data_IF_776236957001
#
_entry.id   IF_776236957001
#
_cell.length_a   1.000
_cell.length_b   1.000
_cell.length_c   1.000
_cell.angle_alpha   90.00
_cell.angle_beta   90.00
_cell.angle_gamma   90.00
#
_symmetry.space_group_name_H-M   'P 1'
#
loop_
_entity.id
_entity.type
_entity.pdbx_description
1 polymer ?
#
# COMPACT_ATOMS: atom_id res chain seq x y z
N UNK A 1 -22.82 80.34 -0.32
CA UNK A 1 -22.45 79.34 -1.25
C UNK A 1 -20.96 78.78 -0.74
N UNK A 2 -21.66 77.00 -0.69
CA UNK A 2 -20.46 76.46 -0.43
C UNK A 2 -21.09 75.05 -1.36
N UNK A 3 -19.75 74.57 -1.93
CA UNK A 3 -20.12 73.55 -2.82
C UNK A 3 -20.34 71.89 -2.34
N UNK A 4 -21.42 71.52 -2.76
CA UNK A 4 -22.02 69.74 -2.30
C UNK A 4 -20.91 68.96 -3.07
N UNK A 5 -20.37 68.24 -2.11
CA UNK A 5 -19.49 66.85 -2.38
C UNK A 5 -20.43 65.92 -2.46
N UNK A 6 -20.33 65.08 -3.87
CA UNK A 6 -21.28 63.84 -3.90
C UNK A 6 -20.32 63.17 -3.74
N UNK A 7 -20.84 62.20 -2.45
CA UNK A 7 -20.58 60.51 -2.23
C UNK A 7 -20.72 59.86 -2.99
N UNK A 8 -20.09 59.23 -4.32
CA UNK A 8 -20.74 57.67 -5.03
C UNK A 8 -20.19 56.30 -4.15
N UNK A 9 -21.10 56.13 -3.55
CA UNK A 9 -20.97 54.83 -3.09
C UNK A 9 -20.97 53.41 -4.68
N UNK A 10 -20.19 52.73 -4.57
CA UNK A 10 -19.97 51.67 -5.28
C UNK A 10 -20.45 50.66 -4.19
N UNK A 11 -21.77 50.21 -4.89
CA UNK A 11 -21.79 48.66 -4.11
C UNK A 11 -20.97 47.59 -5.30
N UNK A 12 -20.10 47.21 -4.44
CA UNK A 12 -19.80 45.92 -4.43
C UNK A 12 -20.64 44.51 -4.47
N UNK A 13 -21.12 44.15 -5.56
CA UNK A 13 -21.43 43.08 -5.27
C UNK A 13 -20.97 41.90 -4.82
N UNK A 14 -21.18 41.28 -3.84
CA UNK A 14 -20.16 40.26 -3.17
C UNK A 14 -21.04 38.87 -3.90
N UNK A 15 -20.73 37.96 -5.14
CA UNK A 15 -20.74 36.88 -5.21
C UNK A 15 -20.24 35.75 -4.58
N UNK A 16 -21.22 35.34 -3.50
CA UNK A 16 -20.51 34.14 -2.26
C UNK A 16 -20.80 32.88 -3.43
N UNK A 17 -19.18 32.25 -3.88
CA UNK A 17 -18.80 31.55 -4.53
C UNK A 17 -19.67 30.08 -3.47
N UNK A 18 -20.55 29.56 -3.43
CA UNK A 18 -20.85 28.30 -3.00
C UNK A 18 -20.19 27.26 -3.11
N UNK A 19 -19.62 26.43 -2.31
CA UNK A 19 -18.68 24.97 -2.29
C UNK A 19 -19.05 24.33 -3.40
N UNK A 20 -17.88 24.30 -3.89
CA UNK A 20 -17.84 22.84 -5.40
C UNK A 20 -18.48 21.61 -4.63
N UNK A 21 -19.53 21.37 -5.58
CA UNK A 21 -19.95 19.96 -4.89
C UNK A 21 -18.77 19.16 -5.43
N UNK A 22 -18.00 18.40 -4.69
CA UNK A 22 -17.36 17.36 -5.39
C UNK A 22 -18.05 16.08 -5.84
N UNK A 23 -18.48 16.41 -7.23
CA UNK A 23 -19.23 15.09 -7.91
C UNK A 23 -18.61 13.86 -7.37
N UNK A 24 -18.99 12.73 -7.16
CA UNK A 24 -18.91 11.47 -7.19
C UNK A 24 -18.45 11.09 -8.17
N UNK A 25 -17.26 10.23 -8.11
CA UNK A 25 -16.91 9.90 -9.64
C UNK A 25 -17.95 8.81 -9.77
N UNK A 26 -18.57 8.77 -10.88
CA UNK A 26 -19.48 8.18 -11.57
C UNK A 26 -19.18 6.47 -11.77
N UNK A 27 -19.80 5.44 -12.06
CA UNK A 27 -18.79 4.19 -12.39
C UNK A 27 -17.94 4.80 -13.23
N UNK A 28 -17.13 4.11 -13.31
CA UNK A 28 -16.16 3.65 -14.63
C UNK A 28 -16.59 3.09 -15.53
N UNK A 29 -16.24 3.06 -17.20
CA UNK A 29 -17.15 2.92 -17.94
C UNK A 29 -16.65 1.37 -17.77
N UNK A 30 -17.44 0.13 -18.16
CA UNK A 30 -17.36 -1.11 -17.87
C UNK A 30 -16.52 -1.45 -19.58
N UNK A 31 -15.24 -1.36 -19.22
CA UNK A 31 -14.63 -1.78 -20.41
C UNK A 31 -13.20 -0.97 -20.61
N UNK A 32 -13.01 -0.05 -19.83
CA UNK A 32 -11.82 0.75 -19.86
C UNK A 32 -10.40 -0.44 -19.41
N UNK A 33 -9.70 -1.02 -20.87
CA UNK A 33 -8.78 -1.39 -20.97
C UNK A 33 -7.31 -0.60 -20.15
N UNK A 34 -7.06 -1.42 -19.70
CA UNK A 34 -5.23 -0.31 -19.02
C UNK A 34 -4.28 -0.08 -20.14
N UNK A 35 -3.95 1.00 -20.06
CA UNK A 35 -2.64 1.81 -21.29
C UNK A 35 -1.73 2.68 -20.21
N UNK A 36 -0.56 1.86 -20.81
CA UNK A 36 0.61 2.68 -20.05
C UNK A 36 0.64 3.81 -20.75
N UNK A 37 1.27 4.41 -20.24
CA UNK A 37 2.03 5.88 -20.44
C UNK A 37 3.79 6.16 -19.88
N UNK A 38 4.36 7.14 -20.90
CA UNK A 38 5.63 7.70 -20.77
C UNK A 38 5.60 9.27 -20.08
N UNK A 39 5.52 9.80 -19.13
CA UNK A 39 5.85 11.02 -19.10
C UNK A 39 7.00 11.87 -19.91
N UNK A 40 6.80 13.45 -19.66
CA UNK A 40 7.68 14.21 -20.72
C UNK A 40 9.46 13.48 -19.87
N UNK A 41 10.02 13.76 -20.73
CA UNK A 41 12.15 13.85 -20.20
C UNK A 41 12.02 14.76 -19.03
N UNK A 42 13.07 14.64 -18.79
CA UNK A 42 13.91 15.17 -17.81
C UNK A 42 15.48 15.99 -18.97
N UNK A 43 14.76 17.41 -19.18
CA UNK A 43 15.97 18.04 -19.48
C UNK A 43 17.53 18.07 -19.23
N UNK A 44 18.24 17.98 -19.99
CA UNK A 44 20.16 18.06 -19.29
C UNK A 44 20.28 19.37 -18.66
N UNK A 45 21.28 19.50 -17.84
CA UNK A 45 21.91 21.14 -17.34
C UNK A 45 22.23 21.89 -18.02
N UNK A 46 22.49 22.97 -17.80
CA UNK A 46 23.16 24.02 -18.58
C UNK A 46 24.25 23.47 -19.03
N UNK A 47 24.86 23.26 -18.00
CA UNK A 47 26.45 22.67 -18.05
C UNK A 47 27.30 21.99 -17.23
N UNK A 48 27.90 20.76 -17.67
CA UNK A 48 28.22 20.04 -17.23
C UNK A 48 30.27 19.88 -16.84
N UNK A 49 30.84 19.71 -15.83
CA UNK A 49 32.00 19.74 -15.60
C UNK A 49 33.18 18.90 -16.50
N UNK A 50 34.27 19.05 -16.55
CA UNK A 50 34.99 18.20 -17.49
C UNK A 50 36.34 18.55 -16.85
N UNK A 51 37.16 17.23 -17.69
CA UNK A 51 38.96 17.08 -17.28
C UNK A 51 38.47 16.55 -15.91
N UNK A 52 37.89 16.35 -14.69
CA UNK A 52 38.32 15.39 -13.69
C UNK A 52 38.77 14.35 -13.67
N UNK A 53 40.39 14.32 -13.29
CA UNK A 53 41.54 13.18 -13.09
C UNK A 53 40.78 12.17 -12.93
N UNK A 54 40.67 11.39 -13.56
CA UNK A 54 39.92 9.36 -13.21
C UNK A 54 38.73 9.85 -14.18
N UNK A 55 37.72 8.62 -13.41
CA UNK A 55 36.74 7.99 -13.95
C UNK A 55 35.43 9.24 -13.56
N UNK A 56 34.67 10.01 -13.80
CA UNK A 56 33.93 10.55 -13.65
C UNK A 56 32.66 10.64 -14.71
N UNK A 57 31.59 11.08 -14.00
CA UNK A 57 30.46 11.05 -14.67
C UNK A 57 29.47 11.99 -14.43
N UNK A 58 28.72 12.73 -15.17
CA UNK A 58 27.57 13.71 -15.11
C UNK A 58 26.16 13.41 -15.44
N UNK A 59 25.19 13.32 -14.85
CA UNK A 59 24.06 12.97 -15.39
C UNK A 59 23.67 14.24 -16.62
N UNK A 60 23.02 13.84 -17.72
CA UNK A 60 22.65 14.39 -18.64
C UNK A 60 21.48 14.57 -18.86
N UNK A 61 20.93 13.88 -18.86
CA UNK A 61 19.00 13.73 -19.32
C UNK A 61 18.30 12.37 -18.73
N UNK A 62 17.26 12.59 -18.69
CA UNK A 62 16.68 10.91 -18.75
C UNK A 62 14.98 11.14 -19.57
N UNK A 63 14.69 9.91 -20.00
CA UNK A 63 13.51 10.00 -20.40
C UNK A 63 12.36 9.85 -18.91
N UNK A 64 11.06 10.37 -19.24
CA UNK A 64 10.31 10.51 -18.60
C UNK A 64 9.85 9.18 -17.25
N UNK A 65 8.99 9.86 -16.47
CA UNK A 65 8.57 8.35 -15.26
C UNK A 65 7.40 7.74 -16.17
N UNK A 66 6.95 6.93 -15.58
CA UNK A 66 6.16 5.62 -16.24
C UNK A 66 4.95 5.52 -15.37
N UNK A 67 3.74 5.43 -16.02
CA UNK A 67 2.51 4.77 -15.88
C UNK A 67 1.95 3.26 -16.36
N UNK A 68 2.20 2.38 -16.23
CA UNK A 68 2.04 0.91 -16.88
C UNK A 68 1.02 0.08 -16.65
N UNK A 69 0.62 -0.77 -17.00
CA UNK A 69 -0.03 -1.88 -16.53
C UNK A 69 0.42 -2.97 -15.66
N UNK A 70 -0.06 -3.58 -14.68
CA UNK A 70 0.59 -4.96 -14.17
C UNK A 70 1.51 -5.35 -15.56
N UNK A 71 2.60 -5.91 -15.16
CA UNK A 71 3.37 -6.73 -15.84
C UNK A 71 3.87 -6.34 -17.73
N UNK A 72 3.10 -4.69 -17.58
CA UNK A 72 3.69 -4.17 -18.75
C UNK A 72 5.67 -3.64 -18.31
N UNK A 73 5.72 -3.70 -19.61
CA UNK A 73 7.14 -3.36 -20.04
C UNK A 73 7.26 -2.22 -20.64
N UNK A 74 8.44 -1.40 -20.63
CA UNK A 74 8.86 0.10 -20.98
C UNK A 74 10.33 0.41 -20.62
N UNK A 75 10.64 1.07 -21.99
CA UNK A 75 12.24 1.17 -22.17
C UNK A 75 12.57 2.80 -21.16
N UNK A 76 13.60 2.54 -20.48
CA UNK A 76 14.09 4.17 -19.73
C UNK A 76 15.52 4.23 -20.40
N UNK A 77 15.74 5.46 -20.78
CA UNK A 77 16.83 5.80 -21.13
C UNK A 77 17.70 7.40 -20.04
N UNK A 78 18.79 6.90 -19.89
CA UNK A 78 19.36 7.97 -19.25
C UNK A 78 20.82 8.68 -20.13
N UNK A 79 21.28 9.45 -19.93
CA UNK A 79 22.41 10.01 -20.60
C UNK A 79 23.24 10.25 -19.25
N UNK A 80 24.81 10.02 -19.37
CA UNK A 80 25.96 10.28 -18.52
C UNK A 80 26.83 10.92 -19.91
N UNK A 81 27.62 12.10 -19.15
CA UNK A 81 28.56 12.67 -19.83
C UNK A 81 29.66 12.54 -19.10
N UNK A 82 30.74 11.78 -19.99
CA UNK A 82 32.37 11.29 -19.20
C UNK A 82 33.39 12.85 -19.22
N UNK A 83 32.94 13.16 -17.85
CA UNK A 83 33.27 14.30 -17.33
C UNK A 83 34.81 13.93 -16.79
N UNK A 84 35.47 13.07 -16.56
CA UNK A 84 36.65 12.12 -16.14
C UNK A 84 37.68 12.72 -17.58
N UNK A 85 38.76 12.41 -16.68
CA UNK A 85 39.83 12.00 -17.96
C UNK A 85 40.17 10.99 -18.47
N UNK A 86 39.70 9.59 -17.76
CA UNK A 86 39.68 8.18 -18.34
C UNK A 86 38.61 8.13 -19.26
N UNK A 87 38.84 7.58 -20.46
CA UNK A 87 37.53 6.60 -21.08
C UNK A 87 37.07 5.43 -20.68
N UNK A 88 35.99 5.03 -20.93
CA UNK A 88 34.93 4.15 -20.41
C UNK A 88 35.28 3.37 -21.55
N UNK A 89 36.11 1.91 -21.41
CA UNK A 89 35.63 0.70 -22.10
C UNK A 89 35.22 -0.35 -22.00
N UNK A 90 34.31 -0.78 -22.74
CA UNK A 90 33.30 -1.65 -22.41
C UNK A 90 33.71 -3.49 -22.44
N UNK A 91 34.53 -3.78 -22.79
CA UNK A 91 35.12 -4.96 -22.87
C UNK A 91 36.74 -4.82 -21.81
N UNK A 92 36.57 -4.31 -20.89
CA UNK A 92 37.95 -3.97 -20.18
C UNK A 92 37.47 -3.65 -18.72
N UNK A 93 37.54 -5.00 -17.67
CA UNK A 93 37.14 -5.11 -16.66
C UNK A 93 38.29 -4.05 -15.55
N UNK A 94 37.59 -3.25 -14.95
CA UNK A 94 38.30 -1.67 -14.14
C UNK A 94 38.13 -0.80 -15.32
N UNK A 95 36.99 -0.61 -16.48
CA UNK A 95 37.18 0.49 -17.20
C UNK A 95 35.82 0.39 -17.93
N UNK A 96 34.88 -0.50 -17.78
CA UNK A 96 33.48 -0.79 -17.84
C UNK A 96 32.68 0.12 -17.20
N UNK A 97 31.92 0.40 -18.07
CA UNK A 97 30.74 1.62 -17.38
C UNK A 97 29.38 0.86 -17.14
N UNK A 98 28.76 0.78 -16.19
CA UNK A 98 27.69 0.11 -15.80
C UNK A 98 26.55 1.68 -15.37
N UNK A 99 25.44 1.03 -15.08
CA UNK A 99 24.47 1.93 -14.41
C UNK A 99 23.79 0.55 -12.80
N UNK A 100 24.61 1.01 -11.90
CA UNK A 100 24.04 -0.19 -10.46
C UNK A 100 23.13 0.44 -9.34
N UNK A 101 22.21 -0.33 -9.20
CA UNK A 101 21.33 0.01 -8.08
C UNK A 101 21.32 1.06 -7.34
N UNK A 102 20.61 2.01 -6.94
CA UNK A 102 21.34 2.68 -5.72
C UNK A 102 20.33 2.99 -5.14
N UNK A 103 20.42 4.24 -3.86
CA UNK A 103 19.55 4.95 -3.45
C UNK A 103 18.73 3.86 -1.89
N UNK A 104 17.80 4.55 -1.60
CA UNK A 104 16.95 3.87 -0.86
C UNK A 104 16.35 2.35 -1.43
N UNK A 105 15.82 2.37 -2.34
CA UNK A 105 14.89 2.02 -3.40
C UNK A 105 15.56 1.71 -4.70
N UNK A 106 16.19 0.81 -4.76
CA UNK A 106 15.90 -0.65 -3.95
C UNK A 106 17.34 -0.85 -3.44
N UNK A 107 18.33 0.15 -3.22
CA UNK A 107 19.48 0.19 -2.38
C UNK A 107 20.75 0.32 -3.33
N UNK A 108 21.92 0.27 -2.23
CA UNK A 108 23.40 0.00 -3.11
C UNK A 108 22.84 -1.35 -3.52
N UNK A 109 23.42 -1.98 -4.83
CA UNK A 109 23.56 -3.29 -5.22
C UNK A 109 22.69 -4.65 -4.96
N UNK A 110 21.44 -3.66 -4.91
CA UNK A 110 20.00 -4.48 -3.99
C UNK A 110 19.62 -4.62 -5.46
N UNK A 111 18.47 -5.82 -5.24
CA UNK A 111 17.99 -6.16 -6.71
C UNK A 111 16.47 -6.02 -6.26
N UNK A 112 15.83 -5.11 -7.75
CA UNK A 112 14.90 -4.04 -8.09
C UNK A 112 13.49 -5.01 -8.13
N UNK A 113 12.73 -4.97 -7.86
CA UNK A 113 11.02 -5.18 -8.14
C UNK A 113 11.00 -5.03 -9.63
N UNK A 114 11.19 -3.95 -10.16
CA UNK A 114 11.42 -3.24 -11.33
C UNK A 114 12.29 -3.72 -12.11
N UNK A 115 12.99 -4.62 -12.23
CA UNK A 115 13.71 -5.34 -13.11
C UNK A 115 14.56 -6.40 -12.41
N UNK A 116 15.82 -6.75 -12.72
CA UNK A 116 16.78 -7.85 -12.52
C UNK A 116 16.27 -9.25 -12.53
N UNK A 117 17.46 -10.10 -12.40
CA UNK A 117 16.87 -11.57 -13.03
C UNK A 117 17.12 -12.74 -11.67
N UNK A 118 17.82 -11.73 -10.14
CA UNK A 118 18.10 -12.51 -9.28
C UNK A 118 17.78 -12.08 -7.74
N UNK A 119 16.56 -11.33 -7.70
CA UNK A 119 16.09 -10.82 -6.85
C UNK A 119 14.81 -11.64 -6.15
N UNK A 120 13.91 -11.97 -5.01
CA UNK A 120 12.58 -12.27 -4.87
C UNK A 120 11.82 -11.29 -5.13
N UNK A 121 10.72 -11.44 -6.68
CA UNK A 121 9.77 -10.77 -6.55
C UNK A 121 10.50 -9.89 -8.38
N UNK A 122 11.50 -10.20 -8.26
CA UNK A 122 12.12 -9.40 -9.36
C UNK A 122 12.11 -10.08 -10.60
N UNK A 123 11.26 -9.74 -11.60
CA UNK A 123 11.15 -9.64 -13.42
C UNK A 123 12.55 -9.94 -13.91
N UNK A 124 12.49 -10.21 -14.77
CA UNK A 124 13.78 -10.80 -15.80
C UNK A 124 13.60 -9.87 -16.88
N UNK A 125 14.42 -8.43 -16.87
CA UNK A 125 14.08 -7.29 -18.02
C UNK A 125 15.59 -7.39 -18.70
N UNK A 126 16.53 -8.70 -18.92
CA UNK A 126 17.29 -8.51 -19.51
C UNK A 126 18.51 -7.21 -19.01
N UNK A 127 18.46 -6.93 -17.66
CA UNK A 127 19.52 -6.38 -17.10
C UNK A 127 20.91 -7.24 -16.69
N UNK A 128 22.26 -6.55 -17.54
CA UNK A 128 23.22 -7.52 -16.74
C UNK A 128 23.71 -8.06 -15.95
N UNK A 129 22.77 -8.00 -14.83
CA UNK A 129 22.92 -8.68 -13.47
C UNK A 129 21.26 -7.88 -12.65
N UNK A 130 21.35 -8.49 -11.26
CA UNK A 130 20.34 -8.56 -10.72
C UNK A 130 20.70 -6.92 -10.30
N UNK A 131 21.78 -6.06 -10.14
CA UNK A 131 22.76 -4.98 -9.34
C UNK A 131 23.00 -4.30 -10.37
N UNK A 132 22.83 -4.66 -11.80
CA UNK A 132 23.40 -3.53 -12.58
C UNK A 132 22.36 -3.71 -13.86
N UNK A 133 21.75 -2.45 -14.19
CA UNK A 133 20.62 -1.83 -14.27
C UNK A 133 20.76 -2.27 -16.55
N UNK A 134 21.80 -1.35 -16.52
CA UNK A 134 22.50 -1.12 -17.74
C UNK A 134 23.79 -0.99 -17.92
N UNK A 135 24.44 -1.39 -19.42
CA UNK A 135 26.27 -1.05 -19.66
C UNK A 135 25.70 -0.25 -20.52
N UNK A 136 27.12 0.56 -20.41
CA UNK A 136 27.57 1.10 -21.70
C UNK A 136 26.91 0.90 -23.07
N UNK A 137 26.54 1.57 -23.89
CA UNK A 137 25.86 1.25 -25.38
C UNK A 137 27.24 0.86 -26.20
N UNK A 138 27.99 2.49 -26.12
CA UNK A 138 29.20 2.38 -27.00
C UNK A 138 30.49 1.09 -26.42
N UNK A 139 31.34 0.73 -27.62
CA UNK A 139 32.67 0.29 -27.39
C UNK A 139 33.75 1.13 -26.46
N UNK A 140 33.70 2.12 -26.62
CA UNK A 140 34.10 3.34 -26.19
C UNK A 140 33.62 4.62 -26.26
N UNK A 141 33.76 5.15 -24.38
CA UNK A 141 33.37 6.46 -24.26
C UNK A 141 34.20 7.07 -23.44
N UNK A 142 34.78 8.09 -24.19
CA UNK A 142 36.04 9.36 -24.31
C UNK A 142 35.80 10.36 -23.37
N UNK A 143 36.29 11.00 -22.83
CA UNK A 143 36.62 12.36 -22.07
C UNK A 143 35.38 12.83 -22.87
N UNK A 144 34.58 13.88 -22.18
CA UNK A 144 33.82 15.13 -22.93
C UNK A 144 32.45 13.95 -24.36
N UNK A 145 32.42 12.67 -23.61
CA UNK A 145 31.69 11.85 -25.13
C UNK A 145 30.19 11.40 -23.58
N UNK A 146 29.13 11.60 -24.29
CA UNK A 146 28.03 11.11 -23.62
C UNK A 146 27.96 10.01 -23.70
N UNK A 147 27.01 8.93 -23.20
CA UNK A 147 26.82 7.81 -23.14
C UNK A 147 25.21 7.46 -22.78
N UNK A 148 24.47 6.91 -23.71
CA UNK A 148 22.83 6.66 -23.57
C UNK A 148 22.96 5.62 -23.05
N UNK A 149 22.49 5.47 -21.56
CA UNK A 149 22.55 4.00 -21.55
C UNK A 149 20.53 3.96 -21.74
N UNK A 150 20.48 2.34 -22.18
CA UNK A 150 19.30 1.86 -22.28
C UNK A 150 18.37 0.59 -21.12
N UNK A 151 17.68 0.91 -20.79
CA UNK A 151 17.31 -0.45 -20.04
C UNK A 151 15.74 -0.67 -19.76
N UNK A 152 15.20 -1.57 -19.62
CA UNK A 152 13.75 -2.12 -19.50
C UNK A 152 13.72 -2.03 -18.06
N UNK A 153 12.38 -1.77 -17.65
CA UNK A 153 11.45 -1.74 -16.35
C UNK A 153 10.70 -2.75 -16.54
N UNK A 154 10.00 -3.45 -15.86
CA UNK A 154 8.89 -4.49 -16.07
C UNK A 154 7.73 -3.93 -14.27
N UNK A 155 6.30 -3.94 -14.64
CA UNK A 155 5.54 -3.01 -13.96
C UNK A 155 5.75 -4.51 -13.47
N UNK A 156 5.57 -4.49 -11.54
CA UNK A 156 4.69 -5.83 -11.20
C UNK A 156 3.50 -5.95 -10.82
N UNK A 157 3.11 -6.72 -10.65
CA UNK A 157 1.27 -7.69 -10.69
C UNK A 157 0.97 -6.44 -9.83
N UNK A 158 1.24 -5.73 -8.75
CA UNK A 158 0.45 -5.10 -7.89
C UNK A 158 0.59 -3.54 -8.45
N UNK A 159 -0.67 -2.62 -8.47
CA UNK A 159 -0.82 -1.47 -8.49
C UNK A 159 -0.26 -0.67 -7.41
N UNK A 160 0.70 0.57 -7.51
CA UNK A 160 1.26 1.40 -6.63
C UNK A 160 1.95 2.24 -7.24
N UNK A 161 3.36 2.68 -6.63
CA UNK A 161 4.44 3.39 -6.79
C UNK A 161 5.24 3.16 -6.54
N UNK A 162 6.24 2.73 -7.71
CA UNK A 162 7.52 1.87 -7.07
C UNK A 162 8.77 2.99 -7.61
N UNK A 163 9.76 2.87 -6.97
CA UNK A 163 11.00 4.26 -7.40
C UNK A 163 12.23 2.72 -7.85
N UNK A 164 12.77 2.86 -8.39
CA UNK A 164 14.21 2.67 -8.86
C UNK A 164 15.60 3.82 -9.09
N UNK A 165 16.18 3.58 -8.14
CA UNK A 165 17.62 4.60 -8.04
C UNK A 165 18.83 4.05 -8.41
N UNK A 166 19.65 4.99 -9.41
CA UNK A 166 20.63 4.13 -10.11
C UNK A 166 21.51 5.17 -9.85
N UNK A 167 22.77 4.88 -10.06
CA UNK A 167 23.93 5.43 -10.05
C UNK A 167 25.00 4.79 -11.12
N UNK A 168 26.11 5.65 -11.74
CA UNK A 168 27.34 5.26 -12.35
C UNK A 168 28.11 4.37 -12.09
N UNK A 169 28.45 3.66 -12.41
CA UNK A 169 30.20 2.95 -11.94
C UNK A 169 30.71 2.61 -13.10
N UNK A 170 32.24 2.49 -12.71
CA UNK A 170 33.37 1.59 -13.34
C UNK A 170 33.22 0.10 -12.77
N UNK A 171 33.00 -0.83 -13.46
CA UNK A 171 32.92 -2.33 -12.32
C UNK A 171 34.30 -2.42 -12.18
N UNK A 172 34.40 -2.97 -11.08
CA UNK A 172 35.97 -3.47 -10.32
C UNK A 172 36.86 -1.92 -10.05
N UNK A 173 36.56 -0.82 -10.31
CA UNK A 173 36.99 0.29 -10.10
C UNK A 173 36.59 1.53 -9.25
N UNK A 174 35.36 1.82 -9.43
CA UNK A 174 34.84 2.86 -8.24
C UNK A 174 33.34 3.30 -9.05
N UNK A 175 32.09 3.78 -8.21
CA UNK A 175 31.24 4.72 -8.23
C UNK A 175 31.70 5.98 -8.44
N UNK A 176 31.06 6.42 -9.33
CA UNK A 176 31.52 7.81 -9.91
C UNK A 176 29.97 8.39 -9.17
N UNK A 177 29.94 10.16 -9.78
CA UNK A 177 29.24 10.74 -9.02
C UNK A 177 27.63 10.53 -8.84
N UNK A 178 27.00 10.90 -7.79
CA UNK A 178 25.61 10.59 -7.10
C UNK A 178 24.94 11.75 -7.66
N UNK A 179 24.14 11.93 -8.54
CA UNK A 179 23.26 12.59 -8.88
C UNK A 179 21.15 12.42 -8.46
N UNK A 180 21.58 11.53 -7.63
CA UNK A 180 20.38 11.72 -7.12
C UNK A 180 19.28 11.12 -8.42
N UNK A 181 19.17 9.89 -9.04
CA UNK A 181 18.72 9.80 -10.65
C UNK A 181 17.82 8.47 -10.27
N UNK A 182 16.57 8.50 -10.27
CA UNK A 182 15.93 7.58 -10.01
C UNK A 182 14.72 7.47 -11.52
N UNK A 183 13.60 6.32 -11.58
CA UNK A 183 12.55 6.27 -12.00
C UNK A 183 11.29 6.39 -11.33
N UNK A 184 10.37 6.98 -11.31
CA UNK A 184 9.28 6.92 -10.78
C UNK A 184 8.08 5.60 -11.77
N UNK A 185 7.98 4.70 -11.44
CA UNK A 185 7.31 3.53 -12.33
C UNK A 185 5.64 3.75 -11.52
N UNK A 186 4.44 4.23 -12.05
CA UNK A 186 3.46 4.24 -11.31
C UNK A 186 2.74 2.85 -12.02
N UNK A 187 2.47 1.84 -11.54
CA UNK A 187 1.40 0.81 -11.62
C UNK A 187 0.31 1.29 -11.36
N UNK A 188 -1.06 1.22 -12.84
CA UNK A 188 -2.38 1.33 -12.59
C UNK A 188 -2.93 0.29 -12.35
N UNK A 189 -4.07 0.57 -11.91
CA UNK A 189 -5.09 -0.34 -11.36
C UNK A 189 -5.61 -0.94 -12.71
N UNK A 190 -6.38 -1.83 -12.90
CA UNK A 190 -7.32 -3.15 -13.87
C UNK A 190 -7.80 -2.03 -14.65
N UNK A 191 -8.46 -0.77 -13.90
CA UNK A 191 -9.02 -0.20 -14.40
C UNK A 191 -8.32 1.06 -15.45
N UNK A 192 -7.01 1.41 -15.47
CA UNK A 192 -6.59 1.95 -15.75
C UNK A 192 -6.52 3.32 -15.43
N UNK A 193 -6.59 3.44 -13.63
CA UNK A 193 -6.83 4.18 -13.20
C UNK A 193 -5.28 4.79 -12.30
N UNK A 194 -4.96 5.85 -11.79
CA UNK A 194 -3.34 5.28 -10.83
C UNK A 194 -4.10 5.15 -9.68
N UNK A 195 -3.22 4.18 -9.01
CA UNK A 195 -3.67 3.83 -7.17
C UNK A 195 -3.37 5.18 -6.55
N UNK A 196 -4.36 4.96 -5.20
CA UNK A 196 -4.52 6.15 -4.82
C UNK A 196 -2.68 6.26 -3.57
N UNK A 197 -2.45 7.58 -3.15
CA UNK A 197 -1.14 7.45 -2.98
C UNK A 197 -1.15 6.66 -1.29
N UNK A 198 -0.19 5.99 -1.44
CA UNK A 198 -0.26 5.55 0.70
C UNK A 198 -0.16 6.74 1.31
N UNK A 199 -1.37 6.70 2.27
CA UNK A 199 -0.97 8.01 3.32
C UNK A 199 0.15 7.60 4.25
N UNK A 200 0.76 9.04 5.01
CA UNK A 200 1.91 8.81 5.53
C UNK A 200 1.55 8.25 6.49
N UNK A 201 2.50 7.54 7.68
CA UNK A 201 2.32 6.61 8.66
C UNK A 201 1.36 7.56 9.86
N UNK A 202 0.25 7.03 10.30
CA UNK A 202 0.51 7.92 11.32
C UNK A 202 0.62 8.13 12.45
N UNK A 203 0.42 9.42 13.33
CA UNK A 203 1.33 10.29 13.99
C UNK A 203 0.95 9.10 15.22
N UNK A 204 1.97 9.21 16.59
CA UNK A 204 2.12 8.58 17.43
C UNK A 204 2.80 6.81 16.87
N UNK A 205 2.99 6.23 15.87
CA UNK A 205 3.24 4.97 15.67
C UNK A 205 4.69 4.70 15.24
N UNK A 206 4.94 3.90 16.30
CA UNK A 206 6.46 3.29 16.68
C UNK A 206 6.84 1.91 16.17
N UNK A 207 7.43 1.71 15.22
CA UNK A 207 8.08 0.58 14.90
C UNK A 207 9.13 0.16 15.15
N UNK A 208 9.19 -1.19 16.45
CA UNK A 208 10.49 -1.58 16.34
C UNK A 208 10.79 -2.96 15.67
N UNK A 209 12.06 -3.28 14.98
CA UNK A 209 12.04 -4.73 14.03
C UNK A 209 12.89 -5.23 14.49
N UNK A 210 12.94 -6.40 14.46
CA UNK A 210 14.24 -7.07 15.36
C UNK A 210 14.02 -8.63 14.22
N UNK A 211 15.53 -8.78 14.30
CA UNK A 211 16.18 -9.59 13.17
C UNK A 211 15.97 -9.02 11.68
N UNK A 212 16.24 -10.29 10.70
CA UNK A 212 16.44 -9.82 9.10
C UNK A 212 15.12 -9.70 8.86
N UNK A 213 14.22 -8.60 8.93
CA UNK A 213 12.65 -8.27 8.39
C UNK A 213 12.95 -7.86 6.69
N UNK A 214 12.38 -8.31 6.09
CA UNK A 214 12.40 -7.59 4.92
C UNK A 214 11.87 -6.39 4.55
N UNK A 215 12.84 -5.52 3.33
CA UNK A 215 12.19 -4.20 3.12
C UNK A 215 10.49 -4.36 2.44
N UNK A 216 10.79 -5.30 1.85
CA UNK A 216 8.87 -5.69 1.83
C UNK A 216 7.85 -5.40 2.57
N UNK A 217 8.39 -6.64 3.53
CA UNK A 217 7.52 -6.80 5.00
C UNK A 217 7.15 -5.57 5.61
N UNK A 218 8.26 -4.18 5.78
CA UNK A 218 8.54 -3.15 6.45
C UNK A 218 7.16 -2.31 5.51
N UNK A 219 7.46 -2.60 4.76
CA UNK A 219 6.47 -1.46 3.58
C UNK A 219 5.21 -1.94 3.39
N UNK A 220 4.62 -3.00 3.27
CA UNK A 220 3.38 -3.99 3.39
C UNK A 220 2.59 -3.37 4.40
N UNK A 221 3.52 -3.86 6.01
CA UNK A 221 3.06 -3.50 6.90
C UNK A 221 2.41 -2.28 7.27
N UNK A 222 3.86 -0.72 7.14
CA UNK A 222 3.48 0.44 7.38
C UNK A 222 2.43 0.67 6.27
N UNK A 223 2.08 0.51 4.71
CA UNK A 223 0.84 0.65 4.25
C UNK A 223 -0.33 0.22 4.54
N UNK A 224 -0.66 -0.82 5.32
CA UNK A 224 -1.42 -1.56 5.87
C UNK A 224 -2.44 -0.85 7.06
N UNK A 225 -1.21 -0.05 8.26
CA UNK A 225 -1.44 0.54 8.90
C UNK A 225 -1.86 2.03 8.80
N UNK A 226 -0.87 2.81 7.57
CA UNK A 226 -1.23 3.71 7.30
C UNK A 226 -2.75 3.64 6.50
N UNK A 227 -3.18 3.12 6.13
CA UNK A 227 -4.57 3.14 5.00
C UNK A 227 -5.62 2.54 6.18
N UNK A 228 -5.35 1.75 7.18
CA UNK A 228 -6.40 1.52 7.86
C UNK A 228 -6.52 2.73 9.35
N UNK A 229 -5.93 3.53 9.47
CA UNK A 229 -5.55 4.58 9.87
C UNK A 229 -6.43 5.70 9.73
N UNK A 230 -6.17 5.88 7.90
CA UNK A 230 -6.97 7.20 7.16
C UNK A 230 -8.31 6.92 7.18
N UNK A 231 -8.44 5.34 6.87
CA UNK A 231 -10.05 5.38 6.46
C UNK A 231 -10.81 5.14 8.34
N UNK A 232 -10.10 4.95 9.17
CA UNK A 232 -10.37 4.94 10.40
C UNK A 232 -11.05 6.69 10.69
N UNK A 233 -10.11 7.21 10.36
CA UNK A 233 -9.90 8.57 10.78
C UNK A 233 -11.22 9.68 10.21
N UNK A 234 -11.68 9.38 8.74
CA UNK A 234 -12.46 9.43 8.03
C UNK A 234 -13.56 9.63 8.18
N UNK A 235 -13.61 7.73 8.48
CA UNK A 235 -15.25 7.16 8.08
C UNK A 235 -16.18 6.80 9.76
N UNK A 236 -14.71 6.48 10.39
CA UNK A 236 -15.23 5.87 12.07
C UNK A 236 -14.99 6.47 13.01
N UNK A 237 -14.60 7.78 12.97
CA UNK A 237 -13.77 8.81 13.90
C UNK A 237 -13.03 8.14 15.30
N UNK A 238 -12.80 8.79 16.00
CA UNK A 238 -11.73 8.45 17.60
C UNK A 238 -10.50 8.02 16.75
N UNK A 239 -9.88 9.15 17.45
CA UNK A 239 -7.67 9.58 17.10
C UNK A 239 -7.87 8.04 18.32
N UNK A 240 -6.62 7.70 17.66
CA UNK A 240 -5.96 7.07 18.75
C UNK A 240 -5.69 7.94 19.65
N UNK A 241 -5.95 7.08 20.95
CA UNK A 241 -5.42 8.18 22.38
C UNK A 241 -4.26 7.54 22.95
N UNK A 242 -3.59 6.54 22.39
CA UNK A 242 -2.57 6.09 22.71
C UNK A 242 -1.07 6.18 21.96
N UNK A 243 -0.31 6.02 22.37
CA UNK A 243 1.02 5.53 21.44
C UNK A 243 0.34 4.28 20.79
N UNK A 244 0.75 3.79 19.78
CA UNK A 244 1.21 2.67 19.08
C UNK A 244 2.36 1.84 18.92
N UNK A 245 2.76 0.41 19.30
CA UNK A 245 3.77 0.10 18.82
C UNK A 245 3.51 -1.72 18.18
N UNK A 246 4.02 -0.87 16.72
CA UNK A 246 4.11 -2.23 16.01
C UNK A 246 5.28 -3.04 15.98
N UNK A 247 5.76 -4.34 16.88
CA UNK A 247 6.64 -4.90 16.23
C UNK A 247 6.66 -6.20 15.39
N UNK A 248 7.71 -6.01 14.24
CA UNK A 248 8.12 -6.76 13.26
C UNK A 248 9.29 -7.51 13.75
N UNK A 249 9.26 -9.01 13.78
CA UNK A 249 9.84 -9.57 14.03
C UNK A 249 9.83 -11.28 12.92
N UNK A 250 11.50 -11.70 13.12
CA UNK A 250 11.76 -13.23 12.52
C UNK A 250 11.43 -14.16 13.64
N UNK A 251 10.46 -14.62 14.17
CA UNK A 251 9.94 -15.84 14.66
C UNK A 251 10.86 -16.57 14.46
N UNK A 252 11.14 -17.87 15.55
CA UNK A 252 11.70 -18.75 16.12
C UNK A 252 11.05 -20.35 15.45
N UNK A 253 9.77 -20.06 14.86
CA UNK A 253 8.99 -20.79 14.30
C UNK A 253 8.08 -21.50 15.46
N UNK A 254 7.96 -21.23 16.64
CA UNK A 254 7.13 -21.82 17.25
C UNK A 254 6.31 -21.06 17.35
N UNK A 255 5.81 -20.03 16.83
CA UNK A 255 4.72 -18.90 17.25
C UNK A 255 3.28 -19.36 16.56
N UNK A 256 2.28 -19.74 16.87
CA UNK A 256 1.40 -20.10 16.89
C UNK A 256 0.60 -19.18 15.82
N UNK A 257 0.61 -17.57 15.62
CA UNK A 257 -0.02 -16.93 14.71
C UNK A 257 1.02 -16.10 14.10
N UNK A 258 0.63 -15.19 13.22
CA UNK A 258 1.35 -14.67 12.50
C UNK A 258 1.32 -13.53 13.18
N UNK A 259 0.31 -13.01 14.04
CA UNK A 259 -0.19 -11.48 13.89
C UNK A 259 -0.98 -11.48 14.97
N UNK A 260 -0.94 -10.99 16.12
CA UNK A 260 -1.77 -10.82 17.71
C UNK A 260 -1.74 -9.42 17.59
N UNK A 261 -2.61 -8.78 18.39
CA UNK A 261 -2.70 -7.15 18.89
C UNK A 261 -2.94 -7.35 20.69
N UNK A 262 -2.68 -6.55 20.98
CA UNK A 262 -2.84 -6.61 23.21
C UNK A 262 -2.57 -5.43 23.01
N UNK A 263 -3.70 -4.62 23.33
CA UNK A 263 -4.14 -3.28 23.94
C UNK A 263 -3.20 -2.31 22.82
N UNK A 264 -2.45 -0.98 22.98
CA UNK A 264 -2.13 -0.67 22.41
C UNK A 264 -0.59 -1.13 21.67
N UNK A 265 -0.64 -1.99 21.22
CA UNK A 265 0.45 -2.68 20.85
C UNK A 265 0.06 -3.93 19.85
N UNK A 266 1.00 -4.34 18.95
CA UNK A 266 0.74 -5.43 17.97
C UNK A 266 2.00 -6.17 17.49
N UNK A 267 1.74 -7.61 17.10
CA UNK A 267 2.86 -8.04 16.85
C UNK A 267 2.55 -8.44 15.37
N UNK A 268 3.86 -8.40 14.58
CA UNK A 268 3.90 -9.66 13.06
C UNK A 268 5.15 -10.06 12.77
N UNK A 269 4.74 -11.47 13.26
CA UNK A 269 6.09 -12.54 12.76
C UNK A 269 6.22 -12.89 11.28
N UNK A 270 6.97 -12.49 10.74
CA UNK A 270 7.11 -12.31 9.08
C UNK A 270 7.93 -14.17 8.79
N UNK A 271 8.11 -14.77 9.59
CA UNK A 271 8.80 -16.15 9.50
C UNK A 271 7.31 -16.79 9.08
N UNK A 272 6.42 -16.76 9.74
CA UNK A 272 5.22 -17.51 9.92
C UNK A 272 4.54 -17.66 8.59
N UNK A 273 3.97 -18.73 8.68
CA UNK A 273 3.31 -19.43 7.32
C UNK A 273 2.06 -18.08 7.06
N UNK A 274 1.54 -17.77 7.75
CA UNK A 274 0.35 -17.28 7.58
C UNK A 274 0.52 -16.04 6.52
N UNK A 275 1.75 -15.58 7.13
CA UNK A 275 2.88 -14.32 6.80
C UNK A 275 3.11 -14.43 5.44
N UNK A 276 4.30 -15.11 5.37
CA UNK A 276 5.24 -15.23 4.36
C UNK A 276 4.99 -16.47 3.69
N UNK A 277 3.99 -17.05 3.77
CA UNK A 277 2.91 -17.42 2.35
C UNK A 277 1.75 -17.34 2.82
N UNK A 278 0.94 -16.47 2.59
CA UNK A 278 -0.35 -15.93 2.76
C UNK A 278 -1.34 -16.97 1.84
N UNK A 279 -1.82 -17.51 2.44
CA UNK A 279 -2.82 -18.38 1.70
C UNK A 279 -4.04 -17.14 0.87
N UNK A 280 -3.60 -17.44 -0.63
CA UNK A 280 -4.34 -16.36 -1.56
C UNK A 280 -5.91 -16.81 -1.37
N UNK A 281 -6.69 -16.20 -0.96
CA UNK A 281 -8.16 -16.82 -0.49
C UNK A 281 -8.96 -16.48 -2.09
N UNK A 282 -8.37 -15.56 -2.69
CA UNK A 282 -8.88 -15.54 -4.24
C UNK A 282 -7.63 -15.00 -4.79
N UNK A 283 -6.72 -15.97 -5.57
CA UNK A 283 -5.56 -15.98 -6.27
C UNK A 283 -5.80 -15.31 -7.53
N UNK A 284 -7.01 -15.22 -7.98
CA UNK A 284 -7.56 -14.40 -9.24
C UNK A 284 -7.41 -12.69 -9.04
N UNK A 285 -7.90 -12.67 -7.61
CA UNK A 285 -8.31 -11.16 -7.41
C UNK A 285 -7.64 -10.18 -6.83
N UNK A 286 -6.73 -10.74 -5.99
CA UNK A 286 -5.60 -10.25 -5.26
C UNK A 286 -4.31 -11.34 -5.20
N UNK A 287 -3.06 -10.90 -4.06
CA UNK A 287 -2.11 -11.35 -4.36
C UNK A 287 -1.73 -11.29 -2.36
N UNK A 288 -0.54 -12.08 -2.25
CA UNK A 288 0.29 -12.13 -1.51
C UNK A 288 0.52 -11.11 -0.20
N UNK A 289 0.76 -9.93 -1.00
CA UNK A 289 1.31 -8.43 -0.80
C UNK A 289 -0.13 -7.60 0.01
N UNK A 290 -1.27 -8.02 -1.08
CA UNK A 290 -2.30 -7.56 -0.26
C UNK A 290 -3.18 -8.18 0.55
N UNK A 291 -2.70 -9.58 1.27
CA UNK A 291 -2.90 -10.54 2.41
C UNK A 291 -2.22 -9.70 3.59
N UNK A 292 -0.93 -9.49 2.84
CA UNK A 292 -0.25 -9.04 4.38
C UNK A 292 -0.47 -7.46 4.68
N UNK A 293 -1.03 -6.24 3.88
CA UNK A 293 -1.58 -4.94 3.89
C UNK A 293 -2.65 -5.25 4.91
N UNK A 294 -3.87 -6.37 4.43
CA UNK A 294 -5.07 -7.11 5.25
C UNK A 294 -4.63 -7.06 6.40
N UNK A 295 -3.79 -8.21 6.91
CA UNK A 295 -3.61 -8.46 8.01
C UNK A 295 -2.87 -7.57 9.25
N UNK A 296 -2.01 -6.28 8.32
CA UNK A 296 -1.71 -5.30 9.06
C UNK A 296 -2.88 -4.04 9.66
N UNK A 297 -3.31 -4.16 8.73
CA UNK A 297 -4.46 -3.43 8.94
C UNK A 297 -5.75 -3.83 9.51
N UNK A 298 -5.80 -5.39 9.69
CA UNK A 298 -6.65 -6.11 10.75
C UNK A 298 -6.30 -5.95 12.27
N UNK A 299 -4.73 -6.14 12.79
CA UNK A 299 -4.32 -6.00 13.90
C UNK A 299 -4.41 -3.76 14.45
N UNK A 300 -3.90 -3.71 13.02
CA UNK A 300 -4.36 -2.17 13.51
C UNK A 300 -5.53 -1.61 13.85
N UNK A 301 -6.71 -2.62 13.50
CA UNK A 301 -7.85 -1.86 14.03
C UNK A 301 -8.47 -2.83 15.37
N UNK A 302 -7.84 -3.93 16.14
CA UNK A 302 -7.87 -4.43 16.77
C UNK A 302 -7.50 -3.13 18.26
N UNK A 303 -6.27 -2.41 17.86
CA UNK A 303 -5.57 -1.51 18.21
C UNK A 303 -6.70 -0.03 18.54
N UNK A 304 -6.91 0.23 16.95
CA UNK A 304 -8.00 1.35 17.15
C UNK A 304 -9.89 0.70 18.54
N UNK A 305 -10.21 -0.10 18.08
CA UNK A 305 -11.08 -0.64 19.51
C UNK A 305 -10.33 -0.69 20.79
N UNK A 306 -9.39 -1.13 20.64
CA UNK A 306 -9.07 -0.82 22.33
C UNK A 306 -8.62 1.05 22.57
N UNK A 307 -8.19 1.83 21.58
CA UNK A 307 -8.60 3.12 22.09
C UNK A 307 -9.66 3.69 22.40
N UNK A 308 -10.94 2.99 21.35
CA UNK A 308 -12.44 3.41 21.78
C UNK A 308 -12.88 3.32 22.98
N UNK A 309 -12.69 1.76 23.29
CA UNK A 309 -13.76 1.01 24.58
C UNK A 309 -12.64 -0.23 25.20
N UNK A 310 -11.24 0.72 25.08
CA UNK A 310 -10.08 -0.51 26.10
C UNK A 310 -10.22 -1.45 25.68
N UNK A 311 -9.93 -2.75 26.23
CA UNK A 311 -10.23 -4.68 26.26
C UNK A 311 -11.48 -4.84 26.20
N UNK A 312 -12.26 -4.22 26.85
CA UNK A 312 -13.78 -4.44 26.52
C UNK A 312 -14.43 -4.50 25.50
N UNK A 313 -14.11 -3.34 24.32
CA UNK A 313 -14.35 -3.25 22.89
C UNK A 313 -13.27 -4.70 21.94
N UNK A 314 -12.16 -4.92 22.47
CA UNK A 314 -11.54 -6.04 21.87
C UNK A 314 -11.88 -7.49 21.78
N UNK A 315 -12.72 -7.71 23.18
CA UNK A 315 -12.34 -9.17 24.06
C UNK A 315 -14.04 -9.51 24.88
N UNK A 316 -14.52 -8.68 24.85
CA UNK A 316 -15.47 -7.80 25.72
C UNK A 316 -17.29 -8.37 25.15
N UNK A 317 -17.35 -8.82 23.91
CA UNK A 317 -18.14 -9.03 22.81
C UNK A 317 -18.01 -10.67 22.21
N UNK A 318 -18.99 -11.17 21.42
CA UNK A 318 -18.69 -12.42 20.75
C UNK A 318 -17.76 -11.94 19.88
N UNK A 319 -16.63 -13.32 19.91
CA UNK A 319 -15.68 -13.18 19.07
C UNK A 319 -15.97 -12.87 17.54
N UNK A 320 -17.09 -13.61 16.97
CA UNK A 320 -17.15 -13.02 15.65
C UNK A 320 -17.71 -11.81 15.34
N UNK A 321 -18.29 -11.09 16.52
CA UNK A 321 -18.02 -9.25 16.46
C UNK A 321 -16.97 -8.68 16.41
N UNK A 322 -15.69 -8.60 17.69
CA UNK A 322 -14.60 -8.50 17.52
C UNK A 322 -13.50 -8.40 16.66
N UNK A 323 -13.85 -9.65 15.74
CA UNK A 323 -12.75 -9.90 14.74
C UNK A 323 -13.44 -9.67 13.81
N UNK A 324 -14.91 -9.68 13.25
CA UNK A 324 -15.68 -9.59 12.34
C UNK A 324 -15.14 -8.19 12.06
N UNK A 325 -15.12 -6.89 13.08
CA UNK A 325 -15.37 -5.39 13.15
C UNK A 325 -13.45 -5.33 12.49
N UNK A 326 -12.38 -5.92 12.79
CA UNK A 326 -11.21 -5.71 12.35
C UNK A 326 -11.31 -6.25 11.05
N UNK A 327 -11.76 -7.30 10.48
CA UNK A 327 -12.08 -7.64 9.11
C UNK A 327 -12.40 -6.85 8.25
N UNK A 328 -13.65 -6.68 8.88
CA UNK A 328 -14.55 -5.36 8.12
C UNK A 328 -13.90 -3.63 7.99
N UNK A 329 -13.71 -3.78 8.74
CA UNK A 329 -12.33 -2.44 8.76
C UNK A 329 -11.25 -2.37 7.79
N UNK A 330 -10.58 -3.22 7.69
CA UNK A 330 -9.33 -3.87 7.27
C UNK A 330 -9.46 -4.02 5.71
N UNK A 331 -10.21 -4.22 5.42
CA UNK A 331 -10.84 -4.78 3.76
C UNK A 331 -11.22 -3.38 3.20
N UNK A 332 -12.63 -2.80 4.34
CA UNK A 332 -12.88 -1.39 3.42
C UNK A 332 -11.67 -0.33 3.74
N UNK A 333 -10.58 -0.26 4.41
CA UNK A 333 -9.89 0.08 4.43
C UNK A 333 -9.19 0.23 3.09
N UNK A 334 -8.83 -1.01 2.38
CA UNK A 334 -8.11 -1.45 1.29
C UNK A 334 -8.98 -1.16 0.16
N UNK A 335 -10.37 -1.34 0.15
CA UNK A 335 -11.01 -1.13 -0.92
C UNK A 335 -11.66 0.33 -1.17
N UNK A 336 -11.44 1.01 -0.26
CA UNK A 336 -11.12 2.21 -0.23
C UNK A 336 -10.34 3.40 -0.94
N UNK A 337 -8.89 2.71 -0.52
CA UNK A 337 -7.77 2.90 -1.03
C UNK A 337 -7.48 2.56 -2.42
N UNK A 338 -8.49 1.79 -2.86
CA UNK A 338 -8.40 0.49 -4.64
C UNK A 338 -7.28 -0.50 -4.55
N UNK A 339 -6.56 -0.77 -3.65
CA UNK A 339 -5.52 -1.54 -3.21
C UNK A 339 -6.78 -2.83 -3.97
N UNK A 340 -7.69 -3.41 -3.13
CA UNK A 340 -8.95 -4.37 -3.46
C UNK A 340 -10.41 -3.75 -3.63
N UNK A 341 -10.04 -4.08 -5.72
CA UNK A 341 -11.67 -3.95 -6.34
C UNK A 341 -12.75 -3.90 -5.68
N UNK A 342 -13.68 -3.78 -5.21
CA UNK A 342 -14.79 -3.43 -4.74
C UNK A 342 -15.52 -4.80 -5.35
N UNK A 343 -15.63 -4.89 -6.29
CA UNK A 343 -16.42 -6.06 -6.83
C UNK A 343 -15.81 -7.74 -6.77
N UNK A 344 -14.51 -7.31 -6.60
CA UNK A 344 -13.77 -8.69 -5.76
C UNK A 344 -13.92 -9.37 -4.25
N UNK A 345 -14.72 -8.32 -3.45
CA UNK A 345 -14.96 -8.20 -1.68
C UNK A 345 -15.68 -9.23 -2.01
N UNK A 346 -16.76 -9.47 -3.25
CA UNK A 346 -17.92 -10.19 -3.29
C UNK A 346 -17.75 -11.25 -3.66
N UNK A 347 -17.19 -11.56 -4.45
CA UNK A 347 -16.61 -13.22 -5.39
C UNK A 347 -15.89 -14.15 -4.48
N UNK A 348 -14.67 -12.47 -3.34
CA UNK A 348 -13.95 -13.36 -2.43
C UNK A 348 -14.74 -14.03 -1.16
N UNK A 349 -16.14 -13.12 -0.82
CA UNK A 349 -16.97 -13.33 0.15
C UNK A 349 -17.28 -14.85 0.20
N UNK A 350 -18.33 -14.75 -0.85
CA UNK A 350 -18.73 -16.10 -1.21
C UNK A 350 -18.16 -17.00 -1.48
N UNK A 351 -17.05 -17.18 -1.90
CA UNK A 351 -16.10 -18.46 -2.01
C UNK A 351 -15.79 -19.14 -0.44
N UNK A 352 -15.42 -17.98 0.03
CA UNK A 352 -15.11 -18.16 1.61
C UNK A 352 -16.29 -18.89 2.41
N UNK A 353 -17.26 -18.68 1.92
CA UNK A 353 -18.55 -19.06 2.95
C UNK A 353 -18.62 -20.05 2.35
N UNK A 354 -18.75 -20.37 1.16
CA UNK A 354 -19.06 -21.73 0.45
C UNK A 354 -17.89 -22.98 0.64
N UNK A 355 -17.04 -22.62 0.94
CA UNK A 355 -15.94 -24.01 1.28
C UNK A 355 -15.54 -23.83 2.49
N UNK A 356 -16.29 -23.08 3.40
CA UNK A 356 -16.21 -23.25 4.73
C UNK A 356 -17.81 -24.18 5.29
N UNK A 357 -17.61 -24.70 6.57
CA UNK A 357 -18.72 -25.51 6.95
C UNK A 357 -19.42 -24.68 7.55
N UNK A 358 -21.38 -24.59 7.02
CA UNK A 358 -21.89 -24.01 7.69
C UNK A 358 -22.00 -23.79 9.58
N UNK A 359 -22.06 -23.01 9.79
CA UNK A 359 -22.07 -22.76 11.35
C UNK A 359 -23.25 -21.28 11.50
N UNK A 360 -23.82 -21.29 12.80
CA UNK A 360 -24.52 -19.97 12.96
C UNK A 360 -23.81 -19.11 13.93
N UNK A 361 -24.16 -17.56 13.58
CA UNK A 361 -23.57 -16.37 14.46
C UNK A 361 -23.61 -17.03 16.13
N UNK A 362 -25.08 -17.20 16.38
CA UNK A 362 -24.80 -18.07 17.98
C UNK A 362 -24.14 -18.99 18.40
N UNK A 363 -23.54 -20.25 17.34
CA UNK A 363 -22.41 -21.16 17.54
C UNK A 363 -21.32 -20.61 18.04
N UNK A 364 -21.12 -19.35 17.01
CA UNK A 364 -19.79 -18.74 16.69
C UNK A 364 -19.82 -17.70 18.59
N UNK A 365 -20.81 -17.88 19.62
CA UNK A 365 -20.65 -17.35 20.88
C UNK A 365 -19.77 -18.02 21.71
N UNK A 366 -20.17 -19.36 21.40
CA UNK A 366 -19.59 -20.73 21.80
C UNK A 366 -18.43 -21.25 22.09
N UNK A 367 -18.11 -21.01 20.31
CA UNK A 367 -17.09 -21.76 20.07
C UNK A 367 -16.60 -21.12 18.79
N UNK A 368 -14.63 -20.92 18.46
CA UNK A 368 -14.56 -20.43 17.26
C UNK A 368 -13.91 -21.62 16.15
N UNK A 369 -14.77 -22.77 15.53
CA UNK A 369 -14.14 -23.63 14.77
C UNK A 369 -13.42 -23.09 13.97
N UNK A 370 -11.93 -23.18 13.37
CA UNK A 370 -11.18 -22.96 11.86
C UNK A 370 -11.67 -23.51 10.82
N UNK A 371 -12.57 -24.08 11.04
CA UNK A 371 -13.05 -25.42 9.43
C UNK A 371 -13.76 -24.76 9.00
N UNK A 372 -14.92 -24.04 9.93
CA UNK A 372 -16.15 -23.15 9.15
C UNK A 372 -15.41 -22.22 8.91
N UNK A 373 -14.31 -21.31 8.89
CA UNK A 373 -14.12 -19.84 8.48
C UNK A 373 -14.85 -18.83 9.40
N UNK A 374 -14.38 -18.85 10.37
CA UNK A 374 -15.31 -18.04 10.89
C UNK A 374 -15.02 -16.09 10.93
N UNK A 375 -13.75 -16.09 10.33
CA UNK A 375 -13.73 -14.67 10.06
C UNK A 375 -14.60 -14.06 8.92
N UNK A 376 -14.61 -15.08 7.74
CA UNK A 376 -15.33 -15.06 6.75
C UNK A 376 -16.73 -14.35 7.59
N UNK A 377 -17.31 -14.97 8.18
CA UNK A 377 -18.94 -15.41 8.74
C UNK A 377 -18.95 -13.62 9.23
N UNK A 378 -18.05 -13.58 10.42
CA UNK A 378 -17.68 -12.72 11.25
C UNK A 378 -17.93 -11.18 10.34
N UNK A 379 -16.99 -11.19 9.05
CA UNK A 379 -16.54 -10.31 8.13
C UNK A 379 -18.43 -9.72 7.60
N UNK A 380 -18.94 -10.61 7.33
CA UNK A 380 -20.26 -10.31 6.21
C UNK A 380 -21.44 -9.93 7.12
N UNK A 381 -20.94 -10.75 8.26
CA UNK A 381 -22.02 -10.19 9.73
C UNK A 381 -21.72 -8.26 9.84
N UNK A 382 -20.70 -8.54 9.95
CA UNK A 382 -20.24 -7.05 10.70
C UNK A 382 -20.64 -5.48 9.38
N UNK A 383 -20.38 -6.47 7.66
CA UNK A 383 -21.03 -5.37 6.79
C UNK A 383 -22.01 -5.08 6.39
N UNK A 384 -22.74 -6.55 7.03
CA UNK A 384 -24.45 -6.09 6.64
C UNK A 384 -25.17 -5.21 7.68
N UNK A 385 -24.05 -4.87 8.71
CA UNK A 385 -24.77 -3.77 9.98
C UNK A 385 -24.01 -2.61 9.30
N UNK A 386 -22.88 -2.26 9.13
CA UNK A 386 -22.34 -1.73 8.77
C UNK A 386 -23.16 -0.29 7.43
N UNK A 387 -24.13 -1.88 6.79
CA UNK A 387 -24.48 -1.04 5.37
C UNK A 387 -25.95 -0.75 5.86
N UNK A 388 -26.43 -1.19 7.11
CA UNK A 388 -27.66 -0.80 7.51
C UNK A 388 -27.76 0.20 8.51
N UNK A 389 -26.75 0.61 9.49
CA UNK A 389 -26.12 1.54 10.50
C UNK A 389 -25.04 2.64 10.03
N UNK A 390 -24.38 2.82 9.51
CA UNK A 390 -23.31 2.98 9.13
C UNK A 390 -22.17 2.63 10.12
N UNK A 391 -20.89 3.08 9.67
CA UNK A 391 -19.28 2.88 10.18
C UNK A 391 -19.48 3.73 11.92
N UNK A 392 -20.42 4.36 12.21
CA UNK A 392 -20.22 5.08 13.43
C UNK A 392 -21.01 4.20 14.38
N UNK A 393 -21.65 3.30 14.00
CA UNK A 393 -22.52 2.16 14.78
C UNK A 393 -21.65 1.27 15.58
N UNK A 394 -20.22 0.84 15.03
CA UNK A 394 -19.30 0.15 15.90
C UNK A 394 -18.20 0.97 16.59
N UNK A 395 -18.15 1.82 16.75
CA UNK A 395 -17.34 2.99 17.78
C UNK A 395 -18.16 3.56 18.73
N UNK A 396 -19.91 3.59 18.51
CA UNK A 396 -20.66 3.55 19.76
C UNK A 396 -21.09 2.49 20.71
N UNK A 397 -20.76 0.99 20.01
CA UNK A 397 -20.40 -0.39 20.43
C UNK A 397 -19.42 -0.18 21.52
N UNK A 398 -18.52 0.11 20.67
CA UNK A 398 -17.17 0.15 21.59
C UNK A 398 -17.37 0.88 22.38
N UNK A 399 -17.21 2.11 22.68
CA UNK A 399 -17.57 3.20 23.60
C UNK A 399 -18.25 2.79 24.90
N UNK A 400 -19.49 2.02 24.03
CA UNK A 400 -20.56 1.24 25.54
C UNK A 400 -20.01 0.23 26.32
N UNK A 401 -19.54 -0.29 25.19
CA UNK A 401 -19.18 -1.66 26.31
C UNK A 401 -17.43 -1.12 27.07
N UNK A 402 -17.20 -0.68 26.21
CA UNK A 402 -16.03 0.39 27.16
C UNK A 402 -16.34 0.96 28.90
N UNK A 403 -17.57 1.30 28.78
CA UNK A 403 -18.39 2.28 29.92
C UNK A 403 -18.66 1.28 30.97
N UNK A 404 -18.31 -0.36 30.26
CA UNK A 404 -19.15 -1.42 31.22
C UNK A 404 -20.56 -1.81 31.19
N UNK A 405 -21.26 -1.34 29.89
CA UNK A 405 -22.17 -2.04 29.27
C UNK A 405 -22.17 -3.18 28.96
N UNK A 406 -23.09 -3.88 29.70
CA UNK A 406 -23.22 -5.44 28.51
C UNK A 406 -23.44 -5.16 27.06
N UNK A 407 -22.43 -6.44 26.37
CA UNK A 407 -22.09 -6.23 24.85
C UNK A 407 -23.87 -6.62 24.23
N UNK A 408 -24.82 -7.32 24.79
CA UNK A 408 -25.99 -7.31 24.60
C UNK A 408 -26.71 -5.48 24.57
N UNK A 409 -26.74 -5.46 25.36
CA UNK A 409 -27.35 -3.66 25.47
C UNK A 409 -26.61 -3.04 24.79
N UNK A 410 -25.17 -2.84 24.62
CA UNK A 410 -24.53 -2.18 23.61
C UNK A 410 -25.29 -2.43 22.46
N UNK A 411 -25.09 -3.55 21.79
CA UNK A 411 -25.29 -4.06 20.34
C UNK A 411 -26.73 -3.53 20.35
N UNK A 412 -28.21 -3.85 21.09
CA UNK A 412 -28.94 -3.00 20.78
C UNK A 412 -28.88 -1.94 20.74
N UNK A 413 -28.28 -0.98 21.56
CA UNK A 413 -28.48 0.69 20.96
C UNK A 413 -27.59 1.13 20.02
N UNK A 414 -26.53 0.15 19.60
CA UNK A 414 -25.70 0.64 18.69
C UNK A 414 -26.43 0.29 17.17
N UNK A 415 -27.15 -0.89 16.96
CA UNK A 415 -27.49 -1.33 16.32
C UNK A 415 -29.35 -1.37 15.68
N UNK A 416 -29.92 -0.40 16.55
CA UNK A 416 -31.10 -0.46 16.59
C UNK A 416 -32.20 -2.04 16.79
N UNK A 417 -31.48 -3.13 16.87
CA UNK A 417 -32.17 -4.33 16.85
C UNK A 417 -31.36 -5.20 17.92
N UNK A 418 -32.03 -6.26 18.87
CA UNK A 418 -31.23 -7.08 19.82
C UNK A 418 -30.04 -8.09 18.72
N UNK A 419 -28.92 -8.58 19.45
CA UNK A 419 -28.80 -9.95 18.86
C UNK A 419 -29.15 -11.03 18.54
N UNK A 420 -30.05 -11.59 18.81
CA UNK A 420 -31.63 -12.67 18.60
C UNK A 420 -31.94 -12.00 17.24
N UNK A 421 -32.35 -11.17 17.28
CA UNK A 421 -33.51 -10.79 16.17
C UNK A 421 -32.57 -10.28 14.71
N UNK A 422 -31.14 -10.22 15.24
CA UNK A 422 -30.17 -9.69 14.10
C UNK A 422 -29.41 -11.87 13.67
N UNK A 423 -29.38 -12.31 14.36
CA UNK A 423 -28.98 -14.00 14.08
C UNK A 423 -30.22 -14.39 13.49
N UNK A 424 -31.21 -14.26 13.38
CA UNK A 424 -32.20 -14.52 12.53
C UNK A 424 -32.13 -14.12 11.29
N UNK A 425 -32.27 -12.85 10.82
CA UNK A 425 -32.31 -12.30 10.00
C UNK A 425 -30.96 -12.63 8.92
N UNK A 426 -29.88 -12.46 10.04
CA UNK A 426 -28.59 -12.32 8.75
C UNK A 426 -28.36 -13.89 8.32
N UNK A 427 -29.03 -15.28 8.68
CA UNK A 427 -28.73 -16.40 8.86
C UNK A 427 -29.91 -16.45 6.70
N UNK A 428 -30.92 -15.97 6.98
CA UNK A 428 -31.88 -15.92 6.01
C UNK A 428 -30.97 -14.89 4.56
N UNK A 429 -30.31 -13.70 5.35
CA UNK A 429 -29.94 -13.26 4.59
C UNK A 429 -28.71 -13.90 3.84
N UNK A 430 -27.37 -14.69 4.77
CA UNK A 430 -26.48 -15.30 4.39
C UNK A 430 -27.01 -16.69 3.23
N UNK A 431 -27.77 -17.01 3.49
CA UNK A 431 -28.49 -18.46 3.13
C UNK A 431 -28.62 -17.85 0.98
N UNK A 432 -29.19 -16.50 1.11
CA UNK A 432 -30.06 -15.88 -0.04
C UNK A 432 -28.22 -15.56 -0.83
N UNK A 433 -27.25 -15.24 0.32
CA UNK A 433 -26.16 -14.41 -0.48
C UNK A 433 -25.13 -14.93 -1.31
N UNK A 434 -24.78 -16.57 -0.70
CA UNK A 434 -24.49 -17.59 -1.05
C UNK A 434 -24.56 -18.25 -2.37
N UNK A 435 -25.79 -17.96 -2.87
CA UNK A 435 -26.61 -18.78 -4.14
C UNK A 435 -25.86 -17.95 -4.99
#
# INVERSE_FOLDING_TARGET
MGPVVGVLLLLASLTSAGPAATGAAGPAPIGATCAGSVGPGIAPPQSVPRGIAGFHAAWYGQSGYMSLCAGERATATVAYFNTGSRGWVRSRLGEVAYLGTWESEPGQDQPSILGGDGGRGSPATGWPRFNRVALQPASYVGPGQIAWFQFSVQAPSLPGTYRLGIRPLVEGATWMEDYGVFWVVTVLNADGTAPRPTPPSPAGVTYRITGSVSASDIAEVHEGVARASAYLGANVGGDRTHALTVNLMVGNGTERFCCTAAGPSFDIVTSNTAWSAPTAAAPDTWTASTERKELAAHEYSHTWQYSVGGRACMVGGPRWLTEGMAESLAYRSLVDAGVIPAANMDVFTKRQLRSAQYVTLRSLEAGWPAEANPFAVGYLAVDRMLAANGPLALRNWCARVGRGESWQSAFTAAFGQSPDAFYTSFEDFRAAYVR
#
